data_IF_420796331970
#
_entry.id   IF_420796331970
#
_cell.length_a   1.000
_cell.length_b   1.000
_cell.length_c   1.000
_cell.angle_alpha   90.00
_cell.angle_beta   90.00
_cell.angle_gamma   90.00
#
_symmetry.space_group_name_H-M   'P 1'
#
loop_
_entity.id
_entity.type
_entity.pdbx_description
1 polymer ?
#
# COMPACT_ATOMS: atom_id res chain seq x y z
N UNK A 1 69.90 64.04 14.09
CA UNK A 1 71.02 62.92 13.74
C UNK A 1 69.45 62.49 14.66
N UNK A 2 68.15 62.28 14.18
CA UNK A 2 67.26 61.28 13.55
C UNK A 2 66.54 60.52 14.92
N UNK A 3 65.12 59.84 15.20
CA UNK A 3 64.04 60.74 14.73
C UNK A 3 62.78 60.33 15.72
N UNK A 4 61.59 60.88 15.59
CA UNK A 4 60.32 60.86 15.46
C UNK A 4 59.80 59.26 15.51
N UNK A 5 58.65 58.49 16.91
CA UNK A 5 57.78 58.13 16.57
C UNK A 5 56.70 58.10 17.57
N UNK A 6 55.94 59.19 17.63
CA UNK A 6 53.96 58.60 17.78
C UNK A 6 53.51 57.58 17.64
N UNK A 7 52.89 56.67 18.29
CA UNK A 7 52.05 55.45 17.71
C UNK A 7 50.94 55.72 18.81
N UNK A 8 50.13 55.78 18.35
CA UNK A 8 48.13 56.00 18.95
C UNK A 8 47.73 54.63 19.84
N UNK A 9 46.50 55.07 20.33
CA UNK A 9 45.90 54.30 21.27
C UNK A 9 45.11 53.57 20.49
N UNK A 10 44.86 52.48 20.42
CA UNK A 10 44.03 51.63 19.18
C UNK A 10 42.77 51.78 19.89
N UNK A 11 41.32 52.36 19.38
CA UNK A 11 40.05 52.52 20.07
C UNK A 11 39.88 50.91 19.73
N UNK A 12 38.82 50.05 20.80
CA UNK A 12 37.77 49.24 20.51
C UNK A 12 37.01 49.12 19.90
N UNK A 13 36.94 47.88 18.72
CA UNK A 13 35.23 47.56 18.37
C UNK A 13 35.10 45.87 18.22
N UNK A 14 34.35 45.48 19.20
CA UNK A 14 34.01 44.33 18.93
C UNK A 14 32.11 44.26 18.95
N UNK A 15 31.87 44.37 17.81
CA UNK A 15 30.09 45.11 18.25
C UNK A 15 29.61 44.86 16.32
N UNK A 16 29.95 43.73 15.73
CA UNK A 16 29.44 43.18 14.49
C UNK A 16 29.19 42.01 14.05
N UNK A 17 29.51 40.82 15.06
CA UNK A 17 29.63 39.62 14.38
C UNK A 17 27.53 38.87 14.83
N UNK A 18 27.21 39.52 15.70
CA UNK A 18 26.21 38.94 16.35
C UNK A 18 25.07 39.24 16.10
N UNK A 19 25.24 40.56 15.06
CA UNK A 19 24.05 41.15 14.21
C UNK A 19 23.78 40.02 13.11
N UNK A 20 25.07 39.84 12.57
CA UNK A 20 25.06 39.09 11.21
C UNK A 20 24.47 37.40 11.41
N UNK A 21 25.03 36.94 12.86
CA UNK A 21 24.02 35.54 13.10
C UNK A 21 22.69 36.03 12.86
N UNK A 22 22.19 37.01 13.54
CA UNK A 22 20.88 37.20 14.35
C UNK A 22 20.18 37.20 13.03
N UNK A 23 20.36 37.94 12.19
CA UNK A 23 20.18 38.31 10.91
C UNK A 23 19.86 37.02 10.08
N UNK A 24 21.36 36.18 10.02
CA UNK A 24 21.02 35.12 8.80
C UNK A 24 19.69 34.08 9.63
N UNK A 25 19.74 33.86 11.46
CA UNK A 25 18.83 32.92 12.01
C UNK A 25 17.54 33.90 11.78
N UNK A 26 17.34 34.80 11.42
CA UNK A 26 15.70 35.27 11.04
C UNK A 26 15.09 34.84 9.72
N UNK A 27 16.32 35.12 8.74
CA UNK A 27 16.19 34.69 7.68
C UNK A 27 16.13 33.22 6.99
N UNK A 28 16.80 32.30 7.92
CA UNK A 28 16.37 31.15 7.96
C UNK A 28 15.23 29.89 8.72
N UNK A 29 14.82 31.03 9.59
CA UNK A 29 13.30 31.09 10.87
C UNK A 29 12.33 31.36 9.27
N UNK A 30 12.42 32.62 8.87
CA UNK A 30 11.60 33.05 7.81
C UNK A 30 10.95 31.79 6.51
N UNK A 31 12.06 31.37 6.21
CA UNK A 31 12.05 30.68 5.28
C UNK A 31 11.66 29.18 5.46
N UNK A 32 12.18 28.95 6.61
CA UNK A 32 12.01 27.80 7.22
C UNK A 32 10.13 27.75 7.58
N UNK A 33 9.51 29.02 7.92
CA UNK A 33 8.13 28.68 7.97
C UNK A 33 7.54 29.32 6.68
N UNK A 34 7.90 29.79 5.62
CA UNK A 34 7.31 29.76 4.21
C UNK A 34 7.39 28.43 3.72
N UNK A 35 8.70 27.41 4.23
CA UNK A 35 8.40 26.21 3.50
C UNK A 35 6.83 25.16 4.05
N UNK A 36 7.33 25.28 5.27
CA UNK A 36 6.53 24.85 6.34
C UNK A 36 4.66 24.94 6.03
N UNK A 37 4.46 26.10 5.71
CA UNK A 37 3.10 26.71 5.53
C UNK A 37 2.56 26.06 3.93
N UNK A 38 3.87 26.16 3.12
CA UNK A 38 3.27 26.22 1.65
C UNK A 38 3.20 24.61 1.50
N UNK A 39 4.00 23.39 2.48
CA UNK A 39 4.02 22.32 2.18
C UNK A 39 2.48 21.55 3.13
N UNK A 40 1.61 22.38 3.99
CA UNK A 40 0.51 22.04 5.27
C UNK A 40 -0.10 22.55 4.36
N UNK A 41 -0.04 23.51 3.93
CA UNK A 41 -1.41 24.01 2.68
C UNK A 41 -1.43 23.06 1.83
N UNK A 42 -0.56 22.53 0.59
CA UNK A 42 -0.68 21.42 0.31
C UNK A 42 -1.01 19.87 0.38
N UNK A 43 -0.98 19.59 1.58
CA UNK A 43 -1.67 18.60 2.42
C UNK A 43 -3.02 19.02 2.59
N UNK A 44 -3.42 20.49 2.82
CA UNK A 44 -4.79 20.47 3.55
C UNK A 44 -5.71 20.66 2.09
N UNK A 45 -4.98 21.06 0.99
CA UNK A 45 -5.55 21.09 0.04
C UNK A 45 -5.79 20.06 -1.24
N UNK A 46 -4.81 18.91 -0.68
CA UNK A 46 -5.25 17.98 -2.09
C UNK A 46 -6.11 17.34 -1.42
N UNK A 47 -7.33 17.70 -1.90
CA UNK A 47 -8.20 16.53 -2.05
C UNK A 47 -8.37 15.42 -2.81
N UNK A 48 -8.18 13.87 -1.90
CA UNK A 48 -8.14 12.86 -3.12
C UNK A 48 -9.58 12.73 -3.19
N UNK A 49 -10.05 13.41 -4.46
CA UNK A 49 -10.44 13.45 -5.68
C UNK A 49 -10.23 12.68 -6.52
N UNK A 50 -8.96 11.53 -6.60
CA UNK A 50 -8.95 10.24 -7.05
C UNK A 50 -10.19 8.93 -7.04
N UNK A 51 -11.26 9.14 -8.29
CA UNK A 51 -11.75 8.11 -8.20
C UNK A 51 -11.34 6.49 -7.49
N UNK A 52 -11.43 6.18 -6.64
CA UNK A 52 -11.15 4.84 -5.98
C UNK A 52 -11.89 3.70 -7.09
N UNK A 53 -10.66 3.37 -8.17
CA UNK A 53 -10.98 2.36 -8.96
C UNK A 53 -11.23 0.88 -8.12
N UNK A 54 -12.35 0.86 -8.11
CA UNK A 54 -12.68 -0.30 -7.83
C UNK A 54 -12.93 -0.99 -8.94
N UNK A 55 -12.00 -2.11 -9.87
CA UNK A 55 -12.50 -2.90 -10.54
C UNK A 55 -13.51 -3.82 -10.21
N UNK A 56 -14.52 -3.43 -10.98
CA UNK A 56 -16.08 -4.08 -10.42
C UNK A 56 -16.02 -4.97 -11.57
N UNK A 57 -15.64 -5.77 -11.71
CA UNK A 57 -16.19 -6.76 -13.26
C UNK A 57 -17.28 -6.44 -13.72
N UNK A 58 -17.85 -6.19 -15.03
CA UNK A 58 -19.40 -6.11 -15.14
C UNK A 58 -19.58 -7.58 -15.07
N UNK A 59 -20.49 -7.52 -13.51
CA UNK A 59 -21.23 -8.73 -13.24
C UNK A 59 -22.58 -8.80 -14.43
N UNK A 60 -22.19 -9.36 -15.41
CA UNK A 60 -23.65 -9.66 -16.67
C UNK A 60 -24.36 -10.33 -16.10
N UNK A 61 -25.60 -9.52 -15.98
CA UNK A 61 -26.77 -10.14 -15.36
C UNK A 61 -27.35 -10.74 -16.47
N UNK A 62 -26.97 -11.52 -16.46
CA UNK A 62 -27.50 -12.79 -17.23
C UNK A 62 -29.17 -12.55 -17.60
N UNK A 63 -29.30 -11.40 -18.60
CA UNK A 63 -31.02 -11.29 -18.54
C UNK A 63 -31.83 -12.89 -18.82
N UNK A 64 -32.71 -12.77 -17.88
CA UNK A 64 -33.28 -14.14 -17.72
C UNK A 64 -34.14 -14.39 -18.94
N UNK A 65 -33.31 -15.32 -19.93
CA UNK A 65 -33.69 -16.02 -20.84
C UNK A 65 -34.97 -17.41 -19.92
N UNK A 66 -35.94 -17.21 -20.53
CA UNK A 66 -37.06 -17.51 -19.85
C UNK A 66 -36.59 -19.23 -20.25
N UNK A 67 -36.44 -20.25 -18.87
CA UNK A 67 -36.20 -22.02 -19.07
C UNK A 67 -36.86 -22.84 -20.58
N UNK A 68 -35.45 -22.42 -20.97
CA UNK A 68 -35.82 -24.38 -21.71
C UNK A 68 -35.20 -24.94 -20.38
N UNK A 69 -35.79 -25.79 -20.18
CA UNK A 69 -35.82 -26.94 -18.76
C UNK A 69 -34.72 -27.13 -19.58
N UNK A 70 -33.07 -26.99 -19.14
CA UNK A 70 -32.15 -27.92 -19.24
C UNK A 70 -32.26 -29.40 -18.36
N UNK A 71 -31.80 -30.28 -19.07
CA UNK A 71 -31.97 -31.66 -18.01
C UNK A 71 -31.30 -31.34 -16.87
N UNK A 72 -31.89 -31.86 -16.33
CA UNK A 72 -31.23 -32.16 -14.73
C UNK A 72 -30.19 -33.10 -14.81
N UNK A 73 -28.89 -32.15 -14.46
CA UNK A 73 -27.82 -33.33 -14.91
C UNK A 73 -27.92 -34.46 -14.35
N UNK A 74 -27.42 -35.73 -14.19
CA UNK A 74 -27.80 -36.65 -13.95
C UNK A 74 -26.46 -36.39 -12.85
N UNK A 75 -26.69 -36.79 -11.55
CA UNK A 75 -25.46 -36.54 -10.31
C UNK A 75 -24.28 -37.25 -10.76
N UNK A 76 -23.70 -35.69 -11.16
CA UNK A 76 -21.87 -36.16 -11.21
C UNK A 76 -21.61 -37.07 -9.79
N UNK A 77 -20.45 -37.49 -10.48
CA UNK A 77 -19.53 -38.72 -9.13
C UNK A 77 -19.52 -37.32 -8.04
N UNK A 78 -19.54 -37.56 -6.60
CA UNK A 78 -19.74 -36.51 -5.40
C UNK A 78 -18.43 -35.94 -5.46
N UNK A 79 -18.02 -34.61 -5.23
CA UNK A 79 -16.73 -33.87 -5.23
C UNK A 79 -15.85 -34.57 -4.27
N UNK A 80 -14.63 -34.74 -4.88
CA UNK A 80 -13.28 -34.76 -4.36
C UNK A 80 -13.45 -33.79 -2.91
N UNK A 81 -13.30 -34.86 -2.25
CA UNK A 81 -12.93 -34.30 -0.68
C UNK A 81 -11.40 -34.53 0.37
N UNK A 82 -10.91 -34.44 -0.89
CA UNK A 82 -9.27 -34.68 -0.72
C UNK A 82 -8.73 -33.21 -0.05
N UNK A 83 -7.70 -33.32 0.76
CA UNK A 83 -7.31 -31.96 1.12
C UNK A 83 -6.66 -31.13 -0.47
N UNK A 84 -7.00 -29.65 -0.32
CA UNK A 84 -6.52 -28.76 -1.55
C UNK A 84 -5.07 -28.76 -1.22
N UNK A 85 -4.04 -29.79 -2.67
CA UNK A 85 -2.99 -29.58 -2.66
C UNK A 85 -1.86 -28.41 -3.28
N UNK A 86 -2.36 -28.17 -4.38
CA UNK A 86 -1.97 -27.13 -5.23
C UNK A 86 -2.71 -26.29 -6.34
N UNK A 87 -2.37 -25.25 -6.74
CA UNK A 87 -2.98 -24.63 -7.73
C UNK A 87 -2.11 -23.91 -8.96
N UNK A 88 -2.75 -24.53 -10.16
CA UNK A 88 -1.90 -24.41 -11.11
C UNK A 88 -2.78 -23.54 -12.48
N UNK A 89 -2.41 -22.48 -12.84
CA UNK A 89 -2.93 -21.19 -13.57
C UNK A 89 -1.55 -21.54 -15.05
N UNK A 90 -1.54 -21.92 -15.69
CA UNK A 90 -0.56 -22.03 -16.76
C UNK A 90 -0.03 -21.11 -17.47
N UNK A 91 -1.87 -19.97 -17.91
CA UNK A 91 -1.47 -19.24 -18.64
C UNK A 91 -1.01 -17.76 -18.24
N UNK A 92 -0.69 -17.57 -16.35
CA UNK A 92 -0.21 -16.84 -15.94
C UNK A 92 1.20 -17.59 -15.00
N UNK A 93 1.06 -18.62 -15.12
CA UNK A 93 2.70 -19.01 -14.53
C UNK A 93 2.21 -19.49 -13.31
N UNK A 94 1.54 -19.42 -12.67
CA UNK A 94 0.85 -19.75 -11.18
C UNK A 94 1.19 -21.83 -11.14
N UNK A 95 2.08 -21.62 -10.49
CA UNK A 95 2.29 -23.20 -9.84
C UNK A 95 2.76 -23.59 -7.88
N UNK A 96 1.75 -22.67 -7.21
CA UNK A 96 2.00 -22.94 -6.15
C UNK A 96 1.16 -24.10 -4.95
N UNK A 97 1.48 -24.41 -4.25
CA UNK A 97 0.91 -25.12 -3.14
C UNK A 97 -0.32 -24.09 -2.40
N UNK A 98 -0.86 -25.15 -1.86
CA UNK A 98 -2.53 -24.59 -1.48
C UNK A 98 -2.07 -25.16 -0.10
N UNK A 99 -2.31 -23.96 0.74
CA UNK A 99 -2.75 -23.40 2.64
C UNK A 99 -3.83 -23.23 3.00
N UNK A 100 -4.54 -23.72 3.70
CA UNK A 100 -5.63 -23.24 4.72
C UNK A 100 -5.63 -22.63 5.96
N UNK A 101 -6.06 -21.35 5.72
CA UNK A 101 -6.48 -20.00 6.29
C UNK A 101 -8.14 -19.30 6.44
N UNK A 102 -8.05 -18.73 7.64
CA UNK A 102 -9.29 -18.78 8.09
C UNK A 102 -9.60 -16.75 8.37
N UNK A 103 -10.06 -16.72 9.20
CA UNK A 103 -10.36 -15.34 9.24
C UNK A 103 -9.51 -14.85 11.30
N UNK A 104 -9.26 -13.83 11.24
CA UNK A 104 -8.41 -13.56 12.48
C UNK A 104 -9.38 -13.50 13.30
N UNK A 105 -8.83 -12.65 14.59
CA UNK A 105 -10.13 -12.17 15.97
C UNK A 105 -10.69 -11.32 15.29
N UNK A 106 -10.61 -10.41 14.12
CA UNK A 106 -11.25 -8.63 14.19
C UNK A 106 -12.29 -9.39 12.57
N UNK A 107 -11.96 -10.83 12.52
CA UNK A 107 -13.36 -11.34 10.95
C UNK A 107 -12.61 -11.14 9.85
N UNK A 108 -10.79 -10.55 9.98
CA UNK A 108 -10.15 -10.43 8.76
C UNK A 108 -9.33 -11.53 7.88
N UNK A 109 -9.68 -11.97 6.62
CA UNK A 109 -9.37 -12.74 6.19
C UNK A 109 -7.12 -12.70 6.45
N UNK A 110 -7.16 -13.99 6.72
CA UNK A 110 -5.43 -14.10 7.06
C UNK A 110 -4.92 -14.04 5.71
N UNK A 111 -3.90 -13.71 5.42
CA UNK A 111 -2.80 -13.67 5.10
C UNK A 111 -1.67 -14.36 4.30
N UNK A 112 -1.24 -14.91 3.69
CA UNK A 112 -0.24 -16.06 3.27
C UNK A 112 1.24 -15.70 3.63
N UNK A 113 1.83 -16.44 4.41
CA UNK A 113 2.85 -15.71 5.25
C UNK A 113 4.39 -15.74 3.75
N UNK A 114 4.08 -16.27 2.97
CA UNK A 114 5.44 -16.76 1.98
C UNK A 114 4.74 -16.02 0.35
N UNK A 115 5.46 -15.69 0.02
CA UNK A 115 5.53 -15.45 -1.52
C UNK A 115 4.94 -16.11 -2.48
N UNK A 116 5.20 -17.53 -1.85
CA UNK A 116 4.89 -18.51 -3.27
C UNK A 116 3.43 -19.75 -2.46
N UNK A 117 2.59 -19.28 -1.65
CA UNK A 117 1.61 -20.16 -1.07
C UNK A 117 0.19 -18.88 -1.75
N UNK A 118 -0.95 -19.98 -1.81
CA UNK A 118 -1.91 -20.05 -2.35
C UNK A 118 -2.57 -20.72 -0.88
N UNK A 119 -3.71 -19.40 -0.43
CA UNK A 119 -4.41 -19.49 1.06
C UNK A 119 -5.73 -20.06 -0.06
N UNK A 120 -5.94 -21.38 0.96
CA UNK A 120 -7.89 -21.16 0.32
C UNK A 120 -8.67 -20.97 2.36
N UNK A 121 -9.79 -20.51 2.07
CA UNK A 121 -10.28 -20.32 3.33
C UNK A 121 -11.28 -20.97 3.55
N UNK A 122 -11.26 -21.50 5.07
CA UNK A 122 -12.08 -22.41 5.43
C UNK A 122 -13.52 -22.17 5.53
N UNK A 123 -14.11 -21.15 5.94
CA UNK A 123 -15.14 -20.60 5.44
C UNK A 123 -16.07 -20.52 4.08
N UNK A 124 -14.85 -20.71 3.01
CA UNK A 124 -15.43 -20.89 1.70
C UNK A 124 -15.68 -22.23 1.12
N UNK A 125 -16.08 -22.67 0.62
CA UNK A 125 -16.65 -23.95 -0.02
C UNK A 125 -15.35 -24.56 -0.68
N UNK A 126 -15.56 -26.14 -0.88
CA UNK A 126 -14.05 -26.94 -1.83
C UNK A 126 -14.57 -26.63 -2.93
N UNK A 127 -13.80 -26.65 -3.80
CA UNK A 127 -13.96 -26.68 -5.32
C UNK A 127 -14.84 -28.21 -5.76
N UNK A 128 -16.21 -27.60 -6.67
CA UNK A 128 -16.96 -29.04 -6.45
C UNK A 128 -17.94 -29.22 -6.07
N UNK A 129 -18.45 -28.05 -4.76
CA UNK A 129 -19.13 -28.17 -3.57
C UNK A 129 -20.62 -28.01 -3.73
N UNK A 130 -20.33 -27.05 -4.96
CA UNK A 130 -21.85 -26.89 -5.33
C UNK A 130 -21.84 -24.65 -5.49
N UNK A 131 -20.74 -24.18 -4.26
CA UNK A 131 -20.84 -22.94 -4.33
C UNK A 131 -19.35 -22.43 -4.25
N UNK A 132 -19.28 -20.90 -3.78
CA UNK A 132 -17.57 -20.29 -4.24
C UNK A 132 -16.62 -20.58 -3.77
N UNK A 133 -15.49 -21.08 -4.02
CA UNK A 133 -14.58 -21.79 -3.44
C UNK A 133 -13.42 -20.32 -3.13
N UNK A 134 -12.78 -19.47 -2.25
CA UNK A 134 -12.08 -18.46 -2.31
C UNK A 134 -10.97 -18.66 -2.05
N UNK A 135 -10.21 -18.12 -2.77
CA UNK A 135 -8.63 -18.42 -2.50
C UNK A 135 -7.97 -17.13 -2.70
N UNK A 136 -6.72 -16.67 -1.83
CA UNK A 136 -5.74 -15.29 -1.86
C UNK A 136 -4.72 -16.14 -1.76
N UNK A 137 -3.74 -15.33 -2.54
CA UNK A 137 -2.43 -15.10 -2.91
C UNK A 137 -1.36 -13.63 -2.87
N UNK A 138 -0.37 -13.57 -2.77
CA UNK A 138 0.55 -12.34 -3.00
C UNK A 138 0.60 -11.47 -4.78
N UNK A 139 0.45 -10.75 -4.95
CA UNK A 139 0.65 -10.16 -6.39
C UNK A 139 2.29 -9.88 -6.34
N UNK A 140 2.27 -8.95 -5.51
CA UNK A 140 4.17 -8.79 -5.39
C UNK A 140 4.51 -9.34 -3.88
N UNK A 141 5.82 -9.39 -3.82
CA UNK A 141 6.03 -9.64 -2.69
C UNK A 141 7.77 -8.69 -2.94
N UNK A 142 7.94 -8.31 -1.28
CA UNK A 142 9.59 -7.66 -1.29
C UNK A 142 10.40 -8.81 -0.06
N UNK A 143 11.56 -9.28 -0.59
CA UNK A 143 12.49 -10.14 0.31
C UNK A 143 13.12 -9.06 0.80
#
# INVERSE_FOLDING_TARGET
>A
MTAFRTITRRLTKPFRWRHSRLTLAAILLLGSMVLLGAGLAGLLLTGDDGPVITNVGDLVTSDDGLSTATATPLPGPPPNDSPLARMIIEKIGVDAPVITLGLDQNSVPEVPSGPSEVAWYDWSYKPGWGSNAVFSGHVDWTL
#
